data_IF_785756170364
#
_entry.id   IF_785756170364
#
_cell.length_a   1.000
_cell.length_b   1.000
_cell.length_c   1.000
_cell.angle_alpha   90.00
_cell.angle_beta   90.00
_cell.angle_gamma   90.00
#
_symmetry.space_group_name_H-M   'P 1'
#
loop_
_entity.id
_entity.type
_entity.pdbx_description
1 polymer ?
#
# COMPACT_ATOMS: atom_id res chain seq x y z
N UNK A 1 -10.25 0.17 22.75
CA UNK A 1 -11.83 0.35 22.90
C UNK A 1 -11.99 2.03 21.66
N UNK A 2 -12.80 1.48 20.98
CA UNK A 2 -13.37 3.02 20.03
C UNK A 2 -13.68 4.25 20.89
N UNK A 3 -13.14 5.43 20.18
CA UNK A 3 -13.05 6.90 20.88
C UNK A 3 -14.10 7.18 20.46
N UNK A 4 -15.23 7.46 20.45
CA UNK A 4 -16.80 8.16 20.78
C UNK A 4 -16.15 9.69 20.60
N UNK A 5 -15.39 10.26 20.07
CA UNK A 5 -15.10 12.00 19.98
C UNK A 5 -15.47 12.60 20.16
N UNK A 6 -17.14 12.80 19.48
CA UNK A 6 -17.92 13.53 19.43
C UNK A 6 -18.75 13.86 20.73
N UNK A 7 -19.00 12.61 21.00
CA UNK A 7 -19.54 12.34 22.69
C UNK A 7 -18.82 12.57 23.44
N UNK A 8 -17.61 12.24 23.83
CA UNK A 8 -16.35 12.76 24.56
C UNK A 8 -16.31 14.24 25.00
N UNK A 9 -16.15 14.95 23.29
CA UNK A 9 -15.99 16.71 23.31
C UNK A 9 -17.43 17.07 23.59
N UNK A 10 -18.74 16.89 23.48
CA UNK A 10 -19.32 17.27 24.00
C UNK A 10 -19.61 17.02 25.56
N UNK A 11 -19.52 16.04 26.02
CA UNK A 11 -19.16 15.59 27.58
C UNK A 11 -18.31 16.76 28.36
N UNK A 12 -17.04 16.89 27.89
CA UNK A 12 -16.32 17.94 28.51
C UNK A 12 -16.66 19.14 28.53
N UNK A 13 -17.48 19.50 27.68
CA UNK A 13 -17.57 20.97 27.13
C UNK A 13 -16.55 22.11 27.09
N UNK A 14 -16.63 22.89 26.19
CA UNK A 14 -16.10 23.81 25.50
C UNK A 14 -14.41 24.35 25.62
N UNK A 15 -14.33 24.34 27.38
CA UNK A 15 -13.09 25.22 27.82
C UNK A 15 -12.29 23.46 27.97
N UNK A 16 -12.70 22.54 28.34
CA UNK A 16 -11.41 21.33 28.06
C UNK A 16 -11.89 20.80 26.23
N UNK A 17 -12.25 21.24 26.03
CA UNK A 17 -12.76 19.70 24.35
C UNK A 17 -11.63 20.46 23.68
N UNK A 18 -10.52 21.50 23.53
CA UNK A 18 -9.06 21.81 22.87
C UNK A 18 -7.93 21.23 23.04
N UNK A 19 -7.92 20.65 25.05
CA UNK A 19 -7.03 19.97 25.64
C UNK A 19 -7.14 18.40 25.30
N UNK A 20 -8.44 18.06 25.62
CA UNK A 20 -8.98 16.77 24.91
C UNK A 20 -8.33 16.33 23.85
N UNK A 21 -9.03 17.15 22.74
CA UNK A 21 -8.83 17.02 21.22
C UNK A 21 -7.26 17.08 20.82
N UNK A 22 -6.52 17.59 21.64
CA UNK A 22 -4.96 17.69 21.06
C UNK A 22 -3.96 16.70 21.62
N UNK A 23 -4.70 15.89 23.45
CA UNK A 23 -4.25 14.54 23.43
C UNK A 23 -4.59 13.30 22.45
N UNK A 24 -5.78 13.78 21.45
CA UNK A 24 -6.22 12.95 20.88
C UNK A 24 -6.04 12.53 18.89
N UNK A 25 -4.99 13.92 19.02
CA UNK A 25 -4.27 13.84 17.87
C UNK A 25 -3.22 13.08 17.60
N UNK A 26 -3.49 12.32 16.24
CA UNK A 26 -2.44 11.11 15.76
C UNK A 26 -1.38 12.14 14.99
N UNK A 27 -1.35 13.51 14.63
CA UNK A 27 -0.40 14.32 13.99
C UNK A 27 -0.38 14.52 12.59
N UNK A 28 -1.18 13.29 12.37
CA UNK A 28 -2.05 13.62 10.76
C UNK A 28 -2.65 14.98 10.60
N UNK A 29 -2.72 15.09 9.10
CA UNK A 29 -3.87 16.08 8.55
C UNK A 29 -4.73 15.15 7.70
N UNK A 30 -5.58 15.22 7.27
CA UNK A 30 -7.17 14.55 6.45
C UNK A 30 -7.37 15.98 5.69
N UNK A 31 -7.33 15.84 4.91
CA UNK A 31 -8.52 17.05 3.70
C UNK A 31 -9.94 16.47 3.91
N UNK A 32 -10.70 17.34 4.29
CA UNK A 32 -12.38 17.09 4.15
C UNK A 32 -12.71 18.30 2.87
N UNK A 33 -13.25 17.55 1.42
CA UNK A 33 -13.40 18.32 0.52
C UNK A 33 -14.85 18.43 0.36
N UNK A 34 -15.60 18.75 1.39
CA UNK A 34 -16.82 18.53 1.97
C UNK A 34 -17.00 20.20 2.56
N UNK A 35 -15.82 20.65 3.33
CA UNK A 35 -15.73 21.54 4.38
C UNK A 35 -14.45 22.27 3.56
N UNK A 36 -14.04 21.84 2.24
CA UNK A 36 -12.74 22.55 1.75
C UNK A 36 -11.38 22.86 2.58
N UNK A 37 -11.19 22.43 3.94
CA UNK A 37 -10.59 22.19 4.92
C UNK A 37 -9.57 21.22 5.51
N UNK A 38 -8.46 21.23 6.14
CA UNK A 38 -7.55 20.27 6.02
C UNK A 38 -7.71 20.30 7.55
N UNK A 39 -8.15 19.06 8.13
CA UNK A 39 -8.42 18.54 9.62
C UNK A 39 -7.50 18.01 10.14
N UNK A 40 -7.06 18.01 11.68
CA UNK A 40 -6.33 16.75 12.20
C UNK A 40 -7.17 15.45 12.40
N UNK A 41 -6.01 15.01 12.36
CA UNK A 41 -6.36 12.88 12.19
C UNK A 41 -6.28 13.00 13.78
N UNK A 42 -7.28 12.31 14.07
CA UNK A 42 -7.35 11.51 15.89
C UNK A 42 -7.02 10.63 15.52
N UNK A 43 -6.90 9.90 16.70
CA UNK A 43 -6.89 8.22 17.22
C UNK A 43 -8.06 8.30 17.56
N UNK A 44 -8.62 7.31 16.83
CA UNK A 44 -9.87 6.69 16.62
C UNK A 44 -10.19 5.34 17.73
N UNK A 45 -8.86 4.57 18.28
CA UNK A 45 -8.80 3.86 19.26
C UNK A 45 -7.86 4.11 20.65
N UNK A 46 -8.65 3.98 21.68
CA UNK A 46 -7.47 3.87 23.21
C UNK A 46 -6.09 3.16 23.03
N UNK A 47 -6.38 1.72 22.43
CA UNK A 47 -4.80 1.36 22.10
C UNK A 47 -3.43 2.42 21.58
N UNK A 48 -3.90 3.44 20.70
CA UNK A 48 -3.06 4.29 20.11
C UNK A 48 -2.76 5.48 21.01
N UNK A 49 -3.60 5.70 22.38
CA UNK A 49 -2.77 6.37 23.41
C UNK A 49 -1.87 5.85 23.93
N UNK A 50 -0.44 6.39 23.90
CA UNK A 50 0.35 6.20 25.34
C UNK A 50 -0.43 6.29 26.59
N UNK A 51 0.32 5.42 27.63
CA UNK A 51 0.11 5.36 28.96
C UNK A 51 -0.06 7.00 29.51
N UNK A 52 0.78 7.51 28.94
CA UNK A 52 1.08 9.11 29.95
C UNK A 52 -0.37 9.98 29.18
N UNK A 53 -0.26 9.41 27.84
CA UNK A 53 -1.81 10.65 27.16
C UNK A 53 -3.05 9.98 27.37
N UNK A 54 -2.86 8.52 28.01
CA UNK A 54 -4.60 7.69 28.25
C UNK A 54 -4.82 8.06 29.59
N UNK A 55 -3.59 8.42 30.81
CA UNK A 55 -3.95 9.18 32.15
C UNK A 55 -4.48 10.02 32.04
N UNK A 56 -3.69 11.48 31.36
CA UNK A 56 -4.38 12.80 31.00
C UNK A 56 -5.98 12.64 30.53
N UNK A 57 -6.21 11.77 29.20
CA UNK A 57 -7.68 11.61 28.92
C UNK A 57 -8.57 11.16 29.84
N UNK A 58 -7.99 10.49 30.92
CA UNK A 58 -8.73 9.74 32.07
C UNK A 58 -9.62 11.02 32.61
N UNK A 59 -7.94 12.17 33.35
CA UNK A 59 -8.38 12.91 34.52
C UNK A 59 -9.29 14.31 33.39
N UNK A 60 -9.32 14.30 32.03
CA UNK A 60 -9.91 15.25 31.45
C UNK A 60 -11.58 14.91 31.33
N UNK A 61 -11.71 13.60 31.36
CA UNK A 61 -12.83 12.75 31.02
C UNK A 61 -13.65 12.44 32.63
N UNK A 62 -13.17 12.49 33.76
CA UNK A 62 -13.82 12.25 34.80
C UNK A 62 -14.30 13.56 35.45
N UNK A 63 -14.37 14.68 34.61
CA UNK A 63 -15.34 16.37 35.08
C UNK A 63 -16.01 15.84 33.84
N UNK A 64 -16.46 14.94 33.08
CA UNK A 64 -17.22 15.28 31.78
C UNK A 64 -18.76 14.96 33.04
N UNK A 65 -19.89 15.95 31.90
CA UNK A 65 -21.10 15.95 32.41
C UNK A 65 -21.55 14.57 31.89
N UNK A 66 -22.62 14.41 33.17
CA UNK A 66 -23.11 12.18 32.90
C UNK A 66 -23.99 12.59 32.06
N UNK A 67 -24.42 13.44 31.57
CA UNK A 67 -25.56 13.36 30.35
C UNK A 67 -25.51 12.73 29.15
N UNK A 68 -23.97 13.35 28.93
CA UNK A 68 -23.31 13.09 27.75
C UNK A 68 -22.13 11.93 27.73
N UNK A 69 -21.55 11.74 28.91
CA UNK A 69 -20.95 10.66 29.43
C UNK A 69 -21.02 10.03 30.60
N UNK A 70 -22.33 9.20 30.54
CA UNK A 70 -22.95 7.99 31.71
C UNK A 70 -21.76 7.32 32.34
N UNK A 71 -22.22 7.10 33.64
CA UNK A 71 -20.94 6.57 34.56
C UNK A 71 -20.34 5.26 33.84
N UNK A 72 -21.49 3.96 33.69
CA UNK A 72 -21.04 3.04 32.70
C UNK A 72 -20.29 3.35 31.90
N UNK A 73 -20.38 4.42 30.51
CA UNK A 73 -19.21 4.71 29.30
C UNK A 73 -17.82 5.24 30.23
N UNK A 74 -18.15 5.91 31.08
CA UNK A 74 -16.58 6.25 31.92
C UNK A 74 -15.69 5.15 32.10
N UNK A 75 -16.62 4.54 33.03
CA UNK A 75 -16.18 3.21 33.77
C UNK A 75 -15.65 2.26 32.54
N UNK A 76 -16.34 2.05 31.96
CA UNK A 76 -15.43 1.00 30.17
C UNK A 76 -14.10 1.92 29.63
N UNK A 77 -13.83 3.13 30.20
CA UNK A 77 -12.56 3.47 29.38
C UNK A 77 -11.99 3.46 30.66
N UNK A 78 -12.26 3.61 32.06
CA UNK A 78 -10.95 3.46 32.95
C UNK A 78 -10.53 1.98 33.09
N UNK A 79 -11.54 0.74 33.40
CA UNK A 79 -11.32 -0.51 32.80
C UNK A 79 -10.52 -1.07 31.76
N UNK A 80 -10.65 -0.35 30.46
CA UNK A 80 -10.16 -0.71 29.19
C UNK A 80 -8.40 -0.07 29.74
N UNK A 81 -7.95 1.17 30.20
CA UNK A 81 -6.49 1.69 30.84
C UNK A 81 -6.44 0.59 32.11
N UNK A 82 -7.05 0.00 33.26
CA UNK A 82 -6.63 -0.68 34.15
C UNK A 82 -6.08 -1.60 33.43
N UNK A 83 -6.95 -2.40 32.40
CA UNK A 83 -6.55 -4.07 31.74
C UNK A 83 -4.95 -3.49 31.50
N UNK A 84 -4.74 -2.21 30.43
CA UNK A 84 -3.56 -2.10 29.50
C UNK A 84 -2.19 -1.66 30.47
N UNK A 85 -2.69 -1.20 32.07
CA UNK A 85 -1.69 -0.75 33.05
C UNK A 85 -1.20 -2.14 33.96
N UNK A 86 -2.20 -3.30 33.55
CA UNK A 86 -2.17 -4.84 34.18
C UNK A 86 -0.56 -5.04 33.63
N UNK A 87 0.30 -5.38 34.89
CA UNK A 87 1.17 -6.25 34.19
C UNK A 87 1.18 -7.69 33.58
N UNK A 88 0.20 -8.42 34.23
CA UNK A 88 0.18 -9.70 33.57
C UNK A 88 -0.34 -9.25 32.19
N UNK A 89 -1.44 -8.43 31.88
CA UNK A 89 -1.92 -8.62 30.69
C UNK A 89 -0.43 -8.12 29.56
N UNK A 90 0.29 -7.18 30.00
CA UNK A 90 1.05 -6.46 29.25
C UNK A 90 2.15 -7.74 28.84
N UNK A 91 2.30 -8.23 29.79
CA UNK A 91 3.25 -9.63 29.69
C UNK A 91 2.86 -10.46 28.69
N UNK A 92 1.74 -10.57 28.55
CA UNK A 92 0.94 -11.62 27.56
C UNK A 92 0.60 -10.74 26.33
N UNK A 93 0.40 -9.62 26.21
CA UNK A 93 0.44 -8.74 25.14
C UNK A 93 1.64 -8.85 24.36
N UNK A 94 2.63 -9.04 25.47
CA UNK A 94 4.53 -8.63 24.64
C UNK A 94 4.77 -10.41 24.24
N UNK A 95 4.47 -11.05 24.80
CA UNK A 95 4.63 -12.84 24.61
C UNK A 95 4.00 -13.02 23.43
N UNK A 96 2.48 -12.37 23.23
CA UNK A 96 1.50 -12.29 22.07
C UNK A 96 2.33 -11.83 20.95
N UNK A 97 2.96 -10.63 20.52
CA UNK A 97 3.96 -10.24 19.81
C UNK A 97 5.33 -10.24 19.33
N UNK A 98 5.46 -10.96 20.19
CA UNK A 98 6.83 -11.74 20.04
C UNK A 98 6.77 -12.81 19.38
N UNK A 99 5.30 -14.03 19.71
CA UNK A 99 5.14 -15.34 18.81
C UNK A 99 4.35 -14.59 17.24
N UNK A 100 4.37 -13.71 17.10
CA UNK A 100 3.62 -13.22 15.69
C UNK A 100 4.53 -12.76 14.85
N UNK A 101 5.77 -12.14 15.66
CA UNK A 101 6.86 -11.66 14.82
C UNK A 101 7.71 -12.54 14.50
N UNK A 102 8.15 -13.71 15.28
CA UNK A 102 8.84 -15.32 14.75
C UNK A 102 8.10 -16.04 14.16
N UNK A 103 6.90 -15.83 13.99
CA UNK A 103 5.84 -16.66 12.93
C UNK A 103 6.01 -15.56 11.50
N UNK A 104 5.81 -14.42 11.54
CA UNK A 104 6.50 -13.55 10.38
C UNK A 104 7.68 -14.14 10.31
N UNK A 105 8.57 -13.84 10.79
CA UNK A 105 10.53 -14.00 10.33
C UNK A 105 10.94 -15.76 9.63
N UNK A 106 9.61 -15.87 9.98
CA UNK A 106 10.03 -17.90 9.64
C UNK A 106 8.98 -17.85 8.10
N UNK A 107 7.98 -16.66 7.91
CA UNK A 107 7.61 -17.02 6.95
C UNK A 107 8.11 -16.44 5.67
N UNK A 108 9.10 -15.09 6.24
CA UNK A 108 9.81 -14.46 5.61
C UNK A 108 11.22 -15.49 4.79
N UNK A 109 11.28 -15.99 5.73
CA UNK A 109 12.84 -17.13 5.58
C UNK A 109 12.34 -18.30 4.75
N UNK A 110 11.24 -18.56 4.96
CA UNK A 110 10.67 -20.30 4.30
C UNK A 110 10.62 -19.48 2.55
N UNK A 111 9.89 -18.01 2.20
CA UNK A 111 9.63 -17.32 0.54
C UNK A 111 11.36 -17.23 0.13
N UNK A 112 11.98 -16.31 1.46
CA UNK A 112 13.50 -16.42 0.70
C UNK A 112 14.21 -17.52 0.03
N UNK A 113 13.96 -18.70 0.86
CA UNK A 113 14.50 -20.09 0.39
C UNK A 113 13.72 -20.29 -0.61
N UNK A 114 12.42 -20.53 -0.78
CA UNK A 114 11.77 -20.84 -1.63
C UNK A 114 12.07 -20.29 -3.35
N UNK A 115 12.42 -19.23 -3.30
CA UNK A 115 13.11 -17.94 -4.04
C UNK A 115 14.26 -18.79 -4.90
N UNK A 116 15.23 -18.80 -3.65
CA UNK A 116 16.85 -19.29 -3.60
C UNK A 116 16.25 -20.87 -4.43
N UNK A 117 16.10 -21.80 -4.46
CA UNK A 117 15.59 -22.83 -4.38
C UNK A 117 14.89 -22.94 -5.69
N UNK A 118 14.22 -21.92 -6.39
CA UNK A 118 13.49 -21.88 -7.77
C UNK A 118 14.34 -21.86 -8.54
N UNK A 119 15.59 -20.22 -7.96
CA UNK A 119 16.20 -20.16 -8.80
C UNK A 119 16.98 -21.15 -9.16
N UNK A 120 17.35 -21.98 -8.34
CA UNK A 120 18.60 -23.01 -8.26
C UNK A 120 20.19 -22.46 -8.06
N UNK A 121 21.20 -23.27 -8.31
CA UNK A 121 22.44 -22.99 -8.25
C UNK A 121 22.92 -23.15 -6.64
N UNK A 122 24.38 -22.42 -6.18
CA UNK A 122 24.62 -22.87 -4.52
C UNK A 122 25.38 -21.27 -4.61
N UNK A 123 25.36 -21.26 -3.22
CA UNK A 123 26.27 -20.07 -2.54
C UNK A 123 25.11 -19.02 -2.49
N UNK A 124 25.60 -18.32 -1.61
CA UNK A 124 24.97 -17.16 -0.92
C UNK A 124 25.64 -15.29 -1.49
N UNK A 125 25.82 -15.62 -3.06
CA UNK A 125 26.53 -14.41 -3.73
C UNK A 125 25.96 -14.03 -4.91
N UNK A 126 25.80 -12.80 -4.82
CA UNK A 126 25.33 -12.62 -6.35
C UNK A 126 26.41 -13.51 -7.57
N UNK A 127 27.77 -13.53 -7.22
CA UNK A 127 29.08 -13.94 -8.42
C UNK A 127 28.59 -15.21 -8.59
N UNK A 128 28.41 -16.04 -7.37
CA UNK A 128 28.33 -17.40 -6.74
C UNK A 128 26.75 -18.16 -7.92
N UNK A 129 26.02 -17.22 -8.38
CA UNK A 129 24.96 -17.39 -8.82
C UNK A 129 24.57 -16.57 -10.17
N UNK A 130 25.32 -16.36 -10.65
CA UNK A 130 25.05 -15.41 -12.04
C UNK A 130 24.26 -15.64 -12.85
N UNK A 131 24.95 -17.08 -13.28
CA UNK A 131 24.17 -17.43 -14.18
C UNK A 131 22.94 -18.04 -14.74
N UNK A 132 22.50 -18.76 -13.22
CA UNK A 132 21.28 -19.02 -12.94
C UNK A 132 20.34 -17.57 -12.85
N UNK A 133 20.45 -16.32 -12.11
CA UNK A 133 20.09 -15.18 -11.99
C UNK A 133 20.02 -14.58 -13.55
N UNK A 134 20.87 -14.41 -14.41
CA UNK A 134 20.91 -14.15 -16.16
C UNK A 134 19.53 -14.88 -16.62
N UNK A 135 19.72 -16.43 -16.62
CA UNK A 135 19.01 -17.12 -17.22
C UNK A 135 17.17 -16.83 -16.42
N UNK A 136 17.21 -16.77 -15.37
CA UNK A 136 15.87 -16.79 -14.79
C UNK A 136 15.39 -15.36 -15.14
N UNK A 137 16.10 -13.88 -15.45
CA UNK A 137 15.80 -12.47 -15.80
C UNK A 137 15.72 -13.01 -17.46
N UNK A 138 16.11 -13.67 -18.45
CA UNK A 138 15.85 -13.98 -19.08
C UNK A 138 14.61 -14.87 -19.91
N UNK A 139 14.58 -15.89 -19.16
CA UNK A 139 13.20 -16.12 -18.75
C UNK A 139 11.76 -15.63 -18.28
N UNK A 140 11.65 -14.85 -17.57
CA UNK A 140 11.30 -13.84 -17.27
C UNK A 140 10.89 -13.23 -18.19
N UNK A 141 11.10 -12.36 -18.89
CA UNK A 141 11.40 -11.66 -19.73
C UNK A 141 10.60 -12.27 -21.14
N UNK A 142 10.71 -13.48 -21.05
CA UNK A 142 10.22 -14.31 -22.29
C UNK A 142 8.84 -14.67 -22.19
N UNK A 143 8.19 -14.97 -20.40
CA UNK A 143 7.53 -15.15 -20.25
C UNK A 143 6.36 -14.23 -20.48
N UNK A 144 6.77 -12.82 -19.69
CA UNK A 144 6.50 -11.69 -19.75
C UNK A 144 6.40 -11.49 -21.40
N UNK A 145 6.77 -11.68 -22.34
CA UNK A 145 6.89 -11.31 -24.05
C UNK A 145 5.16 -11.83 -24.31
N UNK A 146 5.24 -12.96 -23.65
CA UNK A 146 4.12 -14.32 -24.02
C UNK A 146 2.79 -14.01 -23.32
N UNK A 147 2.70 -13.08 -22.58
CA UNK A 147 1.46 -13.14 -22.34
C UNK A 147 0.49 -12.21 -22.43
N UNK A 148 -0.82 -12.59 -22.46
CA UNK A 148 -2.20 -12.50 -22.79
C UNK A 148 -2.84 -11.95 -21.99
N UNK A 149 -4.25 -10.71 -22.29
CA UNK A 149 -4.99 -10.46 -21.12
C UNK A 149 -5.49 -11.43 -20.68
N UNK A 150 -5.95 -12.80 -21.26
CA UNK A 150 -6.63 -13.90 -20.71
C UNK A 150 -5.76 -14.97 -19.69
N UNK A 151 -4.98 -14.82 -20.03
CA UNK A 151 -3.94 -15.67 -19.26
C UNK A 151 -3.45 -14.68 -17.82
N UNK A 152 -3.17 -13.22 -17.98
CA UNK A 152 -3.12 -13.03 -16.51
C UNK A 152 -4.33 -12.32 -15.80
N UNK A 153 -5.48 -11.93 -16.40
CA UNK A 153 -6.72 -12.49 -15.76
C UNK A 153 -7.04 -13.32 -15.01
N UNK A 154 -7.01 -14.82 -15.45
CA UNK A 154 -7.52 -15.80 -15.17
C UNK A 154 -6.54 -16.43 -14.38
N UNK A 155 -5.62 -16.12 -14.55
CA UNK A 155 -4.31 -16.22 -13.60
C UNK A 155 -4.17 -15.40 -12.17
N UNK A 156 -5.21 -14.73 -12.04
CA UNK A 156 -5.03 -13.52 -11.12
C UNK A 156 -4.22 -12.89 -10.62
N UNK A 157 -3.64 -12.39 -11.66
CA UNK A 157 -2.25 -11.59 -11.49
C UNK A 157 -2.94 -10.16 -11.97
N UNK A 158 -3.69 -9.81 -12.73
CA UNK A 158 -4.35 -8.40 -13.67
C UNK A 158 -4.43 -7.43 -12.05
N UNK A 159 -3.74 -6.42 -12.43
CA UNK A 159 -4.18 -5.24 -11.63
C UNK A 159 -4.34 -4.54 -11.85
N UNK A 160 -5.38 -3.10 -11.38
CA UNK A 160 -6.34 -2.81 -12.00
C UNK A 160 -5.75 -1.08 -11.45
N UNK A 161 -5.57 -0.16 -11.73
CA UNK A 161 -6.14 0.61 -11.05
C UNK A 161 -6.35 2.34 -12.13
N UNK A 162 -7.53 2.50 -11.03
CA UNK A 162 -7.77 3.60 -12.01
C UNK A 162 -7.20 5.31 -11.76
N UNK A 163 -7.22 5.66 -12.74
CA UNK A 163 -7.00 7.09 -12.76
C UNK A 163 -8.03 7.94 -13.19
N UNK A 164 -8.51 9.35 -12.65
CA UNK A 164 -9.14 9.82 -12.96
C UNK A 164 -8.57 10.83 -14.08
N UNK A 165 -9.40 11.54 -14.86
CA UNK A 165 -8.79 12.66 -15.72
C UNK A 165 -8.65 13.74 -15.12
N UNK A 166 -9.45 14.24 -14.53
CA UNK A 166 -8.62 15.57 -13.15
C UNK A 166 -8.29 15.35 -12.33
N UNK A 167 -6.72 13.95 -12.52
CA UNK A 167 -6.16 13.67 -11.58
C UNK A 167 -5.45 14.79 -10.74
N UNK A 168 -5.56 14.63 -9.39
CA UNK A 168 -4.55 15.44 -8.58
C UNK A 168 -2.82 15.12 -8.39
N UNK A 169 -2.42 15.11 -9.85
CA UNK A 169 -0.95 15.09 -9.65
C UNK A 169 -0.71 16.35 -9.25
N UNK A 170 0.64 16.38 -8.81
CA UNK A 170 1.65 17.82 -8.21
C UNK A 170 2.31 17.66 -7.27
N UNK A 171 2.33 18.65 -6.67
CA UNK A 171 3.11 18.77 -5.42
C UNK A 171 1.99 18.67 -3.87
N UNK A 172 2.70 17.57 -3.47
CA UNK A 172 1.60 17.74 -1.81
C UNK A 172 2.54 17.48 -0.75
N UNK A 173 2.61 18.08 0.51
CA UNK A 173 3.07 17.76 2.12
C UNK A 173 2.73 16.34 2.37
N UNK A 174 3.81 16.11 2.94
CA UNK A 174 3.96 14.57 3.50
C UNK A 174 4.47 14.83 4.56
N UNK A 175 4.12 13.58 6.08
CA UNK A 175 4.69 14.10 6.61
C UNK A 175 5.78 12.59 7.17
N UNK A 176 6.97 12.75 8.40
CA UNK A 176 7.38 12.16 8.67
C UNK A 176 7.35 10.81 9.31
N UNK A 177 7.11 9.78 9.24
CA UNK A 177 6.38 8.59 10.17
C UNK A 177 6.97 8.30 11.25
N UNK A 178 8.07 8.99 11.79
CA UNK A 178 8.68 8.70 13.18
C UNK A 178 8.11 10.11 13.87
N UNK A 179 8.18 10.75 13.34
CA UNK A 179 7.51 12.83 13.87
C UNK A 179 5.91 13.40 13.41
N UNK A 180 4.83 12.30 13.29
CA UNK A 180 3.75 13.06 12.81
C UNK A 180 3.98 14.35 13.29
N UNK A 181 3.75 14.36 13.93
CA UNK A 181 3.21 15.85 15.42
C UNK A 181 4.27 16.84 14.14
N UNK A 182 5.27 16.71 14.48
CA UNK A 182 6.34 18.14 13.89
C UNK A 182 6.39 18.43 12.42
N UNK A 183 5.64 19.60 12.59
CA UNK A 183 5.03 20.11 11.25
C UNK A 183 6.58 21.15 10.54
N UNK A 184 7.51 21.26 11.07
CA UNK A 184 8.78 21.03 10.64
C UNK A 184 9.59 20.14 10.02
N UNK A 185 8.82 19.24 10.30
CA UNK A 185 10.00 17.85 9.35
C UNK A 185 8.69 17.53 7.98
N UNK A 186 7.48 18.62 7.74
CA UNK A 186 6.80 18.57 7.00
C UNK A 186 7.75 18.53 5.38
N UNK A 187 7.55 17.41 4.59
CA UNK A 187 8.00 17.41 3.37
C UNK A 187 7.03 17.39 2.18
N UNK A 188 8.05 18.25 1.31
CA UNK A 188 7.03 18.07 -0.57
C UNK A 188 7.34 17.25 -1.41
N UNK A 189 6.45 16.91 -1.90
CA UNK A 189 6.48 14.99 -2.22
C UNK A 189 5.82 15.61 -3.99
N UNK A 190 6.54 15.65 -5.02
CA UNK A 190 5.81 15.89 -6.23
C UNK A 190 5.56 14.08 -6.86
N UNK A 191 3.97 14.48 -7.24
CA UNK A 191 3.42 12.75 -7.80
C UNK A 191 2.89 13.15 -8.96
N UNK A 192 3.45 12.49 -10.13
CA UNK A 192 2.25 12.17 -11.20
C UNK A 192 1.72 10.96 -10.95
N UNK A 193 0.29 11.20 -11.05
CA UNK A 193 -0.35 10.18 -11.47
C UNK A 193 -1.13 9.44 -12.56
N UNK A 194 -1.26 10.52 -13.34
CA UNK A 194 -1.89 10.66 -14.66
C UNK A 194 -1.41 9.82 -15.77
N UNK A 195 -1.65 9.22 -16.52
CA UNK A 195 -1.18 8.64 -17.94
C UNK A 195 -0.17 8.92 -18.59
N UNK A 196 0.25 10.34 -18.47
CA UNK A 196 1.78 10.61 -18.50
C UNK A 196 2.86 9.68 -17.83
N UNK A 197 2.45 10.38 -16.39
CA UNK A 197 2.87 9.35 -15.35
C UNK A 197 3.35 7.93 -15.60
N UNK A 198 2.22 7.19 -15.41
CA UNK A 198 1.94 5.98 -15.56
C UNK A 198 3.03 5.35 -17.12
N UNK A 199 2.97 6.35 -18.28
CA UNK A 199 4.19 5.70 -19.11
C UNK A 199 5.46 5.88 -18.71
N UNK A 200 5.76 7.04 -18.06
CA UNK A 200 6.60 7.78 -17.68
C UNK A 200 7.54 6.75 -16.10
N UNK A 201 6.77 6.05 -15.87
CA UNK A 201 7.02 4.71 -14.88
C UNK A 201 7.33 3.19 -15.55
N UNK A 202 6.97 3.08 -16.76
CA UNK A 202 7.59 2.21 -17.90
C UNK A 202 8.53 2.34 -18.54
N UNK A 203 9.54 3.50 -18.47
CA UNK A 203 10.98 3.84 -19.42
C UNK A 203 11.89 3.66 -18.50
N UNK A 204 12.81 2.75 -18.01
CA UNK A 204 13.58 2.50 -17.82
C UNK A 204 14.56 3.43 -17.45
N UNK A 205 14.98 4.16 -18.88
CA UNK A 205 15.84 5.07 -18.19
C UNK A 205 15.57 6.24 -17.65
N UNK A 206 14.43 6.39 -16.75
CA UNK A 206 14.09 7.29 -15.49
C UNK A 206 14.43 7.08 -14.56
N UNK A 207 14.56 5.79 -14.39
CA UNK A 207 15.38 5.08 -13.47
C UNK A 207 16.77 4.27 -12.76
N UNK A 208 17.30 4.43 -14.50
CA UNK A 208 18.68 3.47 -14.47
C UNK A 208 18.71 3.60 -15.72
N UNK A 209 20.08 4.35 -16.44
CA UNK A 209 20.44 4.50 -18.24
C UNK A 209 21.97 3.99 -18.38
N UNK A 210 21.97 3.42 -16.82
CA UNK A 210 23.87 2.93 -16.97
C UNK A 210 24.45 3.21 -15.14
N UNK A 211 25.42 2.45 -15.15
CA UNK A 211 26.52 2.70 -14.17
C UNK A 211 26.63 4.26 -13.67
N UNK A 212 26.44 4.50 -13.10
CA UNK A 212 26.68 5.87 -12.40
C UNK A 212 25.32 6.97 -12.78
N UNK A 213 24.39 6.28 -13.81
CA UNK A 213 23.36 7.51 -14.06
C UNK A 213 22.48 7.88 -12.79
N UNK A 214 21.58 8.86 -12.46
CA UNK A 214 20.92 9.53 -11.63
C UNK A 214 19.55 9.15 -12.02
N UNK A 215 18.89 8.73 -10.60
CA UNK A 215 17.31 8.41 -10.49
C UNK A 215 16.33 9.18 -10.81
N UNK A 216 15.70 9.39 -11.67
CA UNK A 216 14.96 10.62 -11.71
C UNK A 216 12.97 10.33 -11.23
N UNK A 217 13.33 9.08 -10.38
CA UNK A 217 11.67 9.15 -9.59
C UNK A 217 11.50 9.95 -8.66
N UNK A 218 12.27 10.73 -7.85
CA UNK A 218 11.59 11.94 -7.17
C UNK A 218 11.68 13.50 -8.58
N UNK A 219 11.89 13.71 -9.42
CA UNK A 219 11.95 14.52 -9.85
C UNK A 219 10.97 14.79 -10.72
N UNK A 220 10.24 13.54 -11.27
CA UNK A 220 9.34 13.12 -11.99
C UNK A 220 8.05 12.66 -11.55
N UNK A 221 8.21 12.77 -9.86
CA UNK A 221 7.39 11.84 -9.18
C UNK A 221 6.57 10.55 -9.56
N UNK A 222 7.96 9.96 -9.97
CA UNK A 222 7.42 8.42 -10.53
C UNK A 222 6.96 7.76 -9.29
N UNK A 223 7.04 7.56 -7.96
CA UNK A 223 6.49 7.33 -6.70
C UNK A 223 5.71 5.44 -6.90
N UNK A 224 6.17 5.07 -6.34
CA UNK A 224 5.00 3.17 -6.37
C UNK A 224 3.46 4.17 -5.94
N UNK A 225 2.83 3.19 -6.78
CA UNK A 225 1.18 4.01 -6.73
C UNK A 225 0.20 2.39 -5.74
N UNK A 226 -0.99 3.02 -5.23
CA UNK A 226 -2.15 1.96 -5.25
C UNK A 226 -2.73 1.23 -6.35
N UNK A 227 -3.29 0.06 -6.26
CA UNK A 227 -4.09 -0.68 -7.16
C UNK A 227 -5.18 -1.57 -6.52
N UNK A 228 -5.32 -2.07 -7.61
CA UNK A 228 -6.56 -3.67 -7.10
C UNK A 228 -5.85 -4.99 -7.70
N UNK A 229 -5.38 -5.40 -7.43
CA UNK A 229 -5.53 -6.99 -7.61
C UNK A 229 -6.74 -7.41 -8.11
N UNK A 230 -6.94 -7.96 -8.77
CA UNK A 230 -8.18 -8.51 -9.91
C UNK A 230 -8.08 -10.03 -9.41
N UNK A 231 -9.02 -10.61 -9.16
CA UNK A 231 -9.64 -12.05 -8.89
C UNK A 231 -10.33 -12.34 -10.34
N UNK A 232 -10.24 -13.15 -11.11
CA UNK A 232 -11.24 -13.29 -12.47
C UNK A 232 -12.64 -14.08 -11.70
N UNK A 233 -13.08 -14.46 -10.47
CA UNK A 233 -13.99 -15.00 -9.98
C UNK A 233 -15.26 -13.90 -9.52
N UNK A 234 -15.22 -12.68 -9.83
CA UNK A 234 -15.93 -11.43 -9.38
C UNK A 234 -15.53 -10.51 -11.17
N UNK A 235 -16.97 -9.95 -11.40
CA UNK A 235 -16.78 -8.91 -12.35
C UNK A 235 -16.22 -7.55 -11.97
N UNK A 236 -14.69 -7.08 -12.91
CA UNK A 236 -13.84 -6.09 -12.96
C UNK A 236 -14.54 -4.80 -12.13
N UNK A 237 -15.60 -4.45 -12.38
CA UNK A 237 -15.91 -3.12 -11.70
C UNK A 237 -16.53 -3.13 -10.28
N UNK A 238 -17.04 -4.34 -9.59
CA UNK A 238 -17.26 -4.96 -8.49
C UNK A 238 -16.06 -4.95 -7.76
N UNK A 239 -14.89 -4.42 -8.07
CA UNK A 239 -13.48 -4.78 -7.30
C UNK A 239 -12.49 -3.78 -7.40
N UNK A 240 -12.90 -2.27 -8.37
CA UNK A 240 -12.11 -0.58 -8.06
C UNK A 240 -13.41 -0.33 -7.40
N UNK A 241 -12.45 0.84 -6.98
CA UNK A 241 -12.97 1.94 -6.39
C UNK A 241 -13.83 2.66 -7.14
N UNK A 242 -15.14 3.84 -6.71
CA UNK A 242 -15.79 4.68 -7.71
C UNK A 242 -15.63 5.94 -7.85
N UNK A 243 -14.56 5.92 -8.79
CA UNK A 243 -14.13 7.11 -9.55
C UNK A 243 -14.84 7.65 -10.57
N UNK A 244 -15.46 8.24 -10.90
CA UNK A 244 -16.05 8.68 -11.68
C UNK A 244 -15.40 9.18 -12.86
N UNK A 245 -15.46 8.51 -14.12
CA UNK A 245 -15.18 9.65 -15.72
C UNK A 245 -13.45 8.69 -15.68
N UNK A 246 -12.89 7.99 -14.91
CA UNK A 246 -11.48 7.44 -14.53
C UNK A 246 -11.19 6.17 -16.27
N UNK A 247 -9.64 6.55 -16.27
CA UNK A 247 -8.65 5.54 -17.10
C UNK A 247 -9.10 4.44 -16.78
N UNK A 248 -8.44 3.55 -16.57
CA UNK A 248 -8.27 1.95 -15.52
C UNK A 248 -6.80 1.91 -16.27
N UNK A 249 -6.12 1.60 -16.05
CA UNK A 249 -5.02 1.15 -16.32
C UNK A 249 -4.44 -0.34 -15.42
N UNK A 250 -4.72 -1.37 -16.63
CA UNK A 250 -4.23 -2.50 -16.17
C UNK A 250 -3.28 -2.81 -16.64
N UNK A 251 -2.71 -4.30 -15.59
CA UNK A 251 -0.79 -4.14 -15.17
C UNK A 251 -1.06 -6.15 -14.65
N UNK A 252 0.01 -6.67 -15.40
CA UNK A 252 0.09 -7.74 -14.67
C UNK A 252 1.12 -7.51 -13.13
N UNK A 253 0.91 -8.03 -12.47
CA UNK A 253 1.24 -8.61 -11.11
C UNK A 253 3.01 -9.74 -11.67
N UNK A 254 3.29 -9.88 -11.50
CA UNK A 254 4.53 -10.98 -11.80
C UNK A 254 3.98 -12.40 -10.85
N UNK A 255 4.52 -13.63 -11.63
CA UNK A 255 3.86 -14.87 -11.20
C UNK A 255 4.85 -14.95 -9.69
N UNK A 256 3.82 -15.48 -8.65
CA UNK A 256 4.56 -15.29 -7.64
C UNK A 256 6.22 -15.83 -7.33
N UNK A 257 6.21 -17.01 -7.86
CA UNK A 257 7.60 -17.69 -7.96
C UNK A 257 8.69 -16.88 -8.18
N UNK A 258 7.92 -15.61 -9.27
CA UNK A 258 9.72 -14.75 -9.73
C UNK A 258 9.61 -13.63 -8.57
N UNK A 259 8.57 -13.24 -8.72
CA UNK A 259 8.53 -12.39 -7.17
C UNK A 259 9.31 -13.19 -6.18
N UNK A 260 9.40 -14.16 -5.88
CA UNK A 260 9.65 -14.50 -4.68
C UNK A 260 11.27 -15.02 -5.12
N UNK A 261 11.69 -15.32 -6.20
CA UNK A 261 13.11 -15.45 -6.82
C UNK A 261 13.78 -13.77 -6.79
N UNK A 262 13.23 -13.10 -7.70
CA UNK A 262 13.73 -11.55 -7.31
C UNK A 262 13.94 -10.93 -5.98
N UNK A 263 13.03 -11.06 -4.99
CA UNK A 263 12.95 -10.63 -3.67
C UNK A 263 14.32 -11.40 -3.09
N UNK A 264 14.71 -12.81 -3.28
CA UNK A 264 15.04 -13.44 -3.17
C UNK A 264 17.07 -13.14 -3.48
N UNK A 265 17.41 -12.39 -4.84
CA UNK A 265 17.91 -11.97 -5.43
C UNK A 265 18.65 -10.66 -4.53
N UNK A 266 17.84 -10.05 -4.52
CA UNK A 266 17.65 -9.30 -3.65
C UNK A 266 18.45 -8.95 -2.07
N UNK A 267 18.44 -10.21 -1.59
CA UNK A 267 18.80 -10.12 -0.38
C UNK A 267 20.28 -11.09 -0.23
N UNK A 268 20.71 -11.21 -1.46
CA UNK A 268 22.11 -12.32 -1.87
C UNK A 268 22.93 -11.49 -1.10
N UNK A 269 24.03 -12.06 -0.34
CA UNK A 269 25.17 -11.13 -0.08
C UNK A 269 26.47 -10.40 -1.37
N UNK A 270 26.61 -9.19 -0.96
CA UNK A 270 27.43 -8.72 -2.02
C UNK A 270 26.31 -8.38 -3.69
N UNK A 271 25.39 -8.25 -3.47
CA UNK A 271 24.40 -7.86 -4.84
C UNK A 271 25.13 -7.36 -5.60
N UNK A 272 25.33 -7.34 -7.31
CA UNK A 272 25.50 -6.60 -7.91
C UNK A 272 24.44 -5.48 -8.32
N UNK A 273 25.08 -4.55 -7.46
CA UNK A 273 23.98 -3.69 -7.28
C UNK A 273 23.12 -2.92 -8.61
N UNK A 274 24.16 -2.28 -9.50
CA UNK A 274 24.15 -2.06 -11.49
C UNK A 274 23.25 -3.11 -12.13
N UNK A 275 23.54 -4.22 -12.28
CA UNK A 275 22.49 -5.00 -12.54
C UNK A 275 21.16 -5.37 -11.75
N UNK A 276 21.26 -5.25 -10.50
CA UNK A 276 20.27 -5.23 -9.67
C UNK A 276 19.31 -4.14 -10.09
N UNK A 277 20.01 -2.74 -9.98
CA UNK A 277 19.30 -1.68 -10.62
C UNK A 277 18.52 -1.68 -11.92
N UNK A 278 19.05 -2.46 -13.04
CA UNK A 278 18.54 -2.36 -14.26
C UNK A 278 17.31 -3.69 -14.11
N UNK A 279 17.35 -4.53 -13.22
CA UNK A 279 15.93 -5.35 -13.07
C UNK A 279 15.09 -4.49 -12.74
N UNK A 280 15.40 -3.80 -11.59
CA UNK A 280 14.42 -2.91 -10.48
C UNK A 280 13.48 -1.46 -11.68
N UNK A 281 14.48 -1.22 -12.75
CA UNK A 281 14.41 -0.95 -13.56
C UNK A 281 12.92 -1.22 -14.86
N UNK A 282 13.14 -2.51 -14.60
CA UNK A 282 12.48 -3.28 -16.02
C UNK A 282 11.74 -4.20 -15.60
N UNK A 283 11.49 -4.86 -14.38
CA UNK A 283 10.69 -5.60 -14.01
C UNK A 283 9.73 -4.94 -12.37
N UNK A 284 8.30 -5.12 -13.54
CA UNK A 284 6.99 -4.67 -12.23
C UNK A 284 6.49 -5.42 -11.20
N UNK A 285 7.05 -4.91 -10.33
CA UNK A 285 6.33 -5.82 -8.94
C UNK A 285 5.53 -5.04 -7.70
N UNK A 286 4.97 -6.04 -7.07
CA UNK A 286 4.07 -5.55 -5.91
C UNK A 286 5.20 -5.09 -5.12
N UNK A 287 5.34 -4.15 -4.12
CA UNK A 287 5.83 -4.02 -2.40
C UNK A 287 4.98 -4.36 -1.71
N UNK A 288 3.99 -4.03 -1.03
CA UNK A 288 2.43 -4.74 -0.51
C UNK A 288 1.54 -5.05 -0.97
N UNK A 289 0.90 -5.77 -0.47
CA UNK A 289 -0.18 -6.57 -0.66
C UNK A 289 -1.48 -6.57 0.70
N UNK A 290 -2.73 -6.54 0.54
CA UNK A 290 -3.45 -6.93 1.55
C UNK A 290 -5.29 -6.94 0.85
N UNK A 291 -5.88 -7.95 1.71
CA UNK A 291 -6.92 -8.19 1.26
C UNK A 291 -8.32 -6.92 1.32
N UNK A 292 -7.96 -5.89 1.82
CA UNK A 292 -8.71 -4.78 2.04
C UNK A 292 -8.22 -3.48 1.35
N UNK A 293 -8.55 -2.34 1.87
CA UNK A 293 -8.20 -1.29 1.42
C UNK A 293 -7.33 -1.11 2.51
N UNK A 294 -5.95 -0.17 2.19
CA UNK A 294 -4.89 -0.30 3.43
C UNK A 294 -4.85 0.90 3.70
N UNK A 295 -6.03 2.40 3.45
CA UNK A 295 -5.91 3.27 4.23
C UNK A 295 -4.65 4.42 3.90
N UNK A 296 -4.08 4.31 3.15
CA UNK A 296 -2.45 4.49 2.79
C UNK A 296 -2.57 5.78 2.11
N UNK A 297 -1.26 6.86 2.81
CA UNK A 297 -0.88 7.88 1.99
C UNK A 297 0.63 7.50 2.33
N UNK A 298 1.24 8.81 1.60
CA UNK A 298 2.83 8.90 1.35
C UNK A 298 3.36 9.24 2.86
N UNK A 299 4.70 8.66 2.84
CA UNK A 299 5.14 9.29 4.13
C UNK A 299 6.43 9.59 3.89
N UNK A 300 7.47 10.19 4.42
CA UNK A 300 8.92 9.95 4.73
C UNK A 300 9.22 9.26 5.95
N UNK A 301 10.27 8.38 4.91
CA UNK A 301 10.64 6.72 5.67
C UNK A 301 12.00 7.13 6.70
N UNK A 302 12.94 8.33 6.50
CA UNK A 302 13.78 8.40 7.26
C UNK A 302 13.72 8.98 8.73
N UNK A 303 14.49 8.36 9.05
CA UNK A 303 14.59 8.45 11.07
C UNK A 303 15.15 10.42 11.25
N UNK A 304 16.32 10.23 10.27
CA UNK A 304 16.75 11.42 9.95
C UNK A 304 15.92 12.65 9.65
N UNK A 305 15.43 13.95 9.90
CA UNK A 305 14.64 14.83 8.92
C UNK A 305 16.20 15.54 7.80
N UNK A 306 16.89 15.29 8.58
CA UNK A 306 18.10 15.91 7.23
C UNK A 306 18.55 15.20 6.17
N UNK A 307 18.28 13.59 6.20
CA UNK A 307 18.37 12.79 5.04
C UNK A 307 17.79 13.55 3.87
N UNK A 308 18.20 12.65 3.04
CA UNK A 308 17.58 12.94 1.69
C UNK A 308 16.06 12.24 1.87
N UNK A 309 15.25 12.73 0.95
CA UNK A 309 13.29 12.43 1.10
C UNK A 309 13.28 10.99 0.85
N UNK A 310 12.88 10.16 1.74
CA UNK A 310 12.17 8.45 1.36
C UNK A 310 11.05 8.41 1.38
N UNK A 311 10.34 8.84 0.28
CA UNK A 311 8.77 8.71 0.21
C UNK A 311 8.10 7.15 -0.15
N UNK A 312 7.47 6.87 0.35
CA UNK A 312 7.67 5.59 0.80
C UNK A 312 5.30 5.53 0.80
N UNK A 313 4.35 4.79 -0.13
CA UNK A 313 3.13 4.87 -0.05
C UNK A 313 3.15 2.90 0.68
N UNK A 314 2.02 3.25 1.34
CA UNK A 314 1.41 1.71 2.10
C UNK A 314 2.09 1.29 3.11
N UNK A 315 3.32 2.23 3.63
CA UNK A 315 3.79 1.76 4.94
C UNK A 315 3.47 2.39 5.81
N UNK A 316 2.52 3.31 6.00
CA UNK A 316 1.65 3.88 7.42
C UNK A 316 0.75 3.66 6.88
N UNK A 317 -0.49 4.08 8.01
CA UNK A 317 -2.09 3.99 8.03
C UNK A 317 -2.66 3.30 9.19
N UNK A 318 -4.05 2.73 8.46
CA UNK A 318 -4.98 1.99 9.86
C UNK A 318 -4.98 0.83 8.73
N UNK A 319 -5.75 -1.00 9.21
CA UNK A 319 -5.75 -1.76 8.70
C UNK A 319 -7.60 -1.93 9.41
N UNK A 320 -8.13 -2.22 7.83
CA UNK A 320 -9.80 -2.73 8.56
C UNK A 320 -9.24 -3.96 8.40
N UNK A 321 -9.81 -4.55 10.10
CA UNK A 321 -9.53 -6.05 10.14
C UNK A 321 -11.10 -6.56 10.17
N UNK A 322 -10.93 -7.99 9.49
CA UNK A 322 -12.36 -8.63 9.66
C UNK A 322 -13.22 -8.16 11.20
N UNK A 323 -14.66 -7.55 10.50
CA UNK A 323 -15.09 -7.45 11.91
C UNK A 323 -15.17 -6.02 12.12
N UNK A 324 -14.32 -5.43 11.03
CA UNK A 324 -14.50 -3.74 11.20
C UNK A 324 -13.68 -2.88 11.85
N UNK A 325 -12.73 -3.48 12.73
CA UNK A 325 -11.70 -2.99 13.65
C UNK A 325 -10.82 -2.30 12.60
N UNK A 326 -10.41 -1.39 12.90
CA UNK A 326 -9.90 -0.11 12.35
C UNK A 326 -8.13 -0.19 13.26
N UNK A 327 -7.17 -0.57 12.54
CA UNK A 327 -6.16 -0.26 13.92
C UNK A 327 -4.93 0.43 13.09
N UNK A 328 -4.18 0.61 13.76
CA UNK A 328 -2.94 1.19 13.26
C UNK A 328 -2.02 0.21 12.77
N UNK A 329 -1.22 0.19 11.96
CA UNK A 329 0.08 -0.65 11.42
C UNK A 329 1.49 -0.69 11.99
N UNK A 330 1.64 -1.80 12.97
CA UNK A 330 2.74 -2.07 13.43
C UNK A 330 3.56 -3.04 12.29
N UNK A 331 4.89 -2.88 12.88
CA UNK A 331 5.86 -3.94 11.45
C UNK A 331 5.55 -5.05 11.05
N UNK A 332 5.31 -5.65 12.29
CA UNK A 332 4.94 -7.12 11.85
C UNK A 332 3.49 -6.83 10.84
N UNK A 333 2.58 -6.46 11.17
CA UNK A 333 1.77 -6.04 9.63
C UNK A 333 2.52 -5.77 8.57
N UNK A 334 3.28 -4.85 8.70
CA UNK A 334 3.58 -4.53 7.53
C UNK A 334 5.04 -5.20 6.85
N UNK A 335 5.49 -6.29 7.26
CA UNK A 335 6.20 -7.24 7.19
C UNK A 335 5.28 -8.48 6.20
N UNK A 336 4.06 -8.47 7.33
CA UNK A 336 2.90 -9.69 6.39
C UNK A 336 2.71 -8.92 5.25
N UNK A 337 2.31 -7.74 5.06
CA UNK A 337 1.59 -6.72 4.01
C UNK A 337 2.80 -6.88 2.45
N UNK A 338 4.61 -7.65 3.16
CA UNK A 338 5.28 -7.67 1.83
C UNK A 338 5.40 -8.78 1.70
N UNK A 339 5.35 -9.94 2.55
CA UNK A 339 5.27 -11.17 2.61
C UNK A 339 3.73 -11.05 1.05
N UNK A 340 2.67 -11.19 1.45
CA UNK A 340 1.14 -10.87 1.02
C UNK A 340 1.79 -10.57 -0.28
N UNK A 341 2.91 -9.72 -0.97
CA UNK A 341 3.04 -8.86 -2.21
C UNK A 341 3.68 -10.29 -2.69
N UNK A 342 4.55 -11.55 -2.06
CA UNK A 342 5.36 -12.35 -2.86
C UNK A 342 4.22 -13.36 -2.95
N UNK A 343 3.56 -13.67 -2.34
CA UNK A 343 2.44 -14.99 -2.44
C UNK A 343 1.47 -13.94 -2.37
N UNK A 344 0.78 -12.77 -3.72
CA UNK A 344 -0.43 -12.10 -3.45
C UNK A 344 -1.80 -12.77 -4.04
N UNK A 345 -1.79 -14.32 -3.97
CA UNK A 345 -3.03 -14.75 -4.23
C UNK A 345 -3.51 -15.14 -2.75
N UNK A 346 -2.78 -15.37 -1.59
CA UNK A 346 -3.39 -15.23 -0.46
C UNK A 346 -4.06 -13.96 0.06
N UNK A 347 -4.03 -12.99 -0.94
CA UNK A 347 -4.73 -11.97 -0.38
C UNK A 347 -6.48 -11.89 -1.23
N UNK A 348 -6.26 -12.89 -2.04
CA UNK A 348 -7.35 -13.09 -3.16
C UNK A 348 -8.22 -14.10 -2.20
N UNK A 349 -7.93 -14.62 -1.81
CA UNK A 349 -8.98 -15.53 -0.71
C UNK A 349 -9.87 -15.04 0.35
N UNK A 350 -9.29 -13.79 0.16
CA UNK A 350 -9.94 -12.97 1.34
C UNK A 350 -11.04 -12.41 1.40
N UNK A 351 -11.88 -12.41 2.76
CA UNK A 351 -13.07 -11.72 2.75
C UNK A 351 -14.07 -11.56 1.77
N UNK A 352 -15.09 -12.16 1.26
CA UNK A 352 -15.84 -11.79 0.12
C UNK A 352 -16.56 -10.75 0.20
N UNK A 353 -16.42 -10.09 1.18
CA UNK A 353 -17.04 -8.61 1.35
C UNK A 353 -16.13 -7.43 1.30
N UNK A 354 -14.53 -7.48 1.08
CA UNK A 354 -14.04 -6.74 1.00
C UNK A 354 -14.18 -6.50 -0.40
N UNK A 355 -14.52 -5.14 -0.77
CA UNK A 355 -14.51 -4.27 -1.74
C UNK A 355 -13.02 -4.37 -2.71
N UNK A 356 -11.97 -3.94 -2.28
CA UNK A 356 -10.51 -3.84 -2.80
C UNK A 356 -9.69 -5.23 -2.22
N UNK A 357 -8.87 -6.20 -3.36
CA UNK A 357 -7.67 -6.19 -2.64
C UNK A 357 -6.81 -5.53 -3.15
N UNK A 358 -6.16 -4.25 -1.98
CA UNK A 358 -5.25 -3.38 -2.82
C UNK A 358 -3.86 -3.72 -2.42
N UNK A 359 -3.24 -3.24 -3.49
CA UNK A 359 -1.82 -3.59 -3.84
C UNK A 359 -1.08 -2.12 -3.48
N UNK A 360 0.35 -2.35 -3.10
CA UNK A 360 1.09 -1.19 -3.88
C UNK A 360 1.73 -1.97 -4.69
N UNK A 361 1.87 -0.97 -6.36
CA UNK A 361 2.56 -1.57 -7.37
C UNK A 361 3.40 -0.79 -7.95
N UNK A 362 4.62 -1.40 -8.60
CA UNK A 362 5.65 -0.49 -8.90
C UNK A 362 6.04 -0.33 -10.38
N UNK A 363 4.93 0.15 -11.07
CA UNK A 363 5.26 -0.18 -12.70
C UNK A 363 6.47 -0.20 -12.83
N UNK A 364 6.27 -1.10 -14.09
CA UNK A 364 7.92 -0.91 -14.67
C UNK A 364 8.10 -1.28 -16.31
N UNK A 365 8.58 -1.36 -17.07
CA UNK A 365 8.30 -1.92 -18.72
C UNK A 365 7.95 -2.99 -18.04
N UNK A 366 6.85 -3.76 -18.69
CA UNK A 366 7.08 -5.31 -19.09
C UNK A 366 7.33 -5.45 -20.58
N UNK A 367 7.23 -6.89 -20.77
CA UNK A 367 7.69 -7.14 -22.00
C UNK A 367 7.11 -7.33 -23.31
N UNK A 368 5.28 -7.41 -23.11
CA UNK A 368 4.60 -7.52 -23.66
C UNK A 368 3.99 -5.91 -23.89
N UNK A 369 4.79 -5.26 -24.32
CA UNK A 369 4.69 -3.63 -24.60
C UNK A 369 3.60 -2.92 -25.72
N UNK A 370 3.39 -3.90 -26.62
CA UNK A 370 2.02 -3.62 -27.69
C UNK A 370 0.61 -4.33 -26.52
N UNK A 371 0.81 -4.95 -25.52
CA UNK A 371 -0.10 -5.04 -24.43
C UNK A 371 -0.19 -4.02 -23.21
N UNK A 372 1.07 -4.60 -22.40
CA UNK A 372 0.82 -3.93 -21.05
C UNK A 372 1.79 -2.48 -21.05
N UNK A 373 1.68 -1.63 -20.33
CA UNK A 373 0.45 -1.32 -19.80
C UNK A 373 -0.92 -1.23 -20.47
N UNK A 374 -2.00 -1.51 -20.06
CA UNK A 374 -3.33 -1.00 -21.04
C UNK A 374 -4.28 -0.04 -20.61
N UNK A 375 -4.50 0.56 -21.47
CA UNK A 375 -5.35 1.89 -21.11
C UNK A 375 -7.14 1.87 -20.86
N UNK A 376 -7.99 1.62 -20.41
CA UNK A 376 -9.52 1.75 -20.71
C UNK A 376 -10.06 2.51 -20.15
N UNK A 377 -11.33 2.68 -20.75
CA UNK A 377 -12.35 3.39 -20.05
C UNK A 377 -13.41 2.55 -20.03
N UNK A 378 -14.14 2.56 -18.65
CA UNK A 378 -15.79 1.94 -18.46
C UNK A 378 -16.55 2.50 -19.35
N UNK A 379 -17.38 1.99 -20.16
CA UNK A 379 -18.84 2.40 -21.18
C UNK A 379 -20.07 2.19 -20.65
N UNK A 380 -20.81 2.59 -19.75
CA UNK A 380 -21.89 2.70 -18.99
C UNK A 380 -23.24 2.28 -19.95
N UNK A 381 -22.93 2.37 -21.40
CA UNK A 381 -24.17 1.86 -22.63
C UNK A 381 -23.89 0.35 -22.78
N UNK A 382 -22.73 0.29 -22.83
CA UNK A 382 -22.24 -1.00 -23.76
C UNK A 382 -21.54 -2.28 -22.37
N UNK A 383 -21.55 -1.76 -20.64
CA UNK A 383 -21.47 -2.17 -19.68
C UNK A 383 -20.21 -2.76 -19.82
N UNK A 384 -19.07 -2.47 -20.64
CA UNK A 384 -17.68 -2.66 -20.92
C UNK A 384 -16.49 -1.90 -20.74
N UNK A 385 -14.99 -2.03 -20.85
CA UNK A 385 -13.93 -1.52 -20.94
C UNK A 385 -13.57 -1.15 -22.10
N UNK A 386 -13.58 0.15 -22.76
CA UNK A 386 -13.18 0.35 -23.90
C UNK A 386 -11.86 0.69 -23.58
N UNK A 387 -10.56 -0.05 -24.97
CA UNK A 387 -9.28 -0.04 -24.94
C UNK A 387 -9.39 1.43 -25.28
N UNK A 388 -8.18 2.07 -25.04
CA UNK A 388 -7.68 3.27 -25.41
C UNK A 388 -6.53 2.93 -26.17
N UNK A 389 -6.12 3.82 -26.97
CA UNK A 389 -4.95 3.74 -27.45
C UNK A 389 -3.98 4.31 -26.70
N UNK A 390 -2.79 3.96 -26.11
CA UNK A 390 -1.79 4.43 -25.03
C UNK A 390 -1.21 6.05 -25.42
N UNK A 391 -0.80 6.54 -26.47
CA UNK A 391 -0.65 7.45 -26.92
C UNK A 391 -1.65 8.75 -27.18
N UNK A 392 -2.14 8.42 -28.29
CA UNK A 392 -3.79 9.24 -28.02
C UNK A 392 -4.82 9.67 -26.84
N UNK A 393 -4.61 8.10 -26.81
CA UNK A 393 -6.10 8.26 -25.47
C UNK A 393 -7.30 8.26 -26.12
N UNK A 394 -7.48 7.75 -27.63
CA UNK A 394 -8.56 7.25 -28.44
C UNK A 394 -8.92 5.99 -28.63
N UNK A 395 -10.77 5.66 -28.53
CA UNK A 395 -10.20 4.07 -28.80
C UNK A 395 -10.24 3.47 -29.74
N UNK A 396 -9.56 2.86 -29.45
CA UNK A 396 -8.92 1.19 -30.25
C UNK A 396 -9.77 0.09 -31.42
N UNK A 397 -11.15 0.25 -30.73
CA UNK A 397 -11.89 -0.46 -31.45
C UNK A 397 -12.37 -2.00 -29.98
N UNK A 398 -11.00 -2.55 -29.72
CA UNK A 398 -10.81 -3.44 -28.72
C UNK A 398 -11.90 -2.83 -27.75
N UNK A 399 -12.54 -4.01 -26.74
CA UNK A 399 -12.95 -3.77 -25.67
C UNK A 399 -12.56 -4.95 -24.23
N UNK A 400 -13.10 -4.69 -22.85
CA UNK A 400 -13.35 -6.15 -22.24
C UNK A 400 -14.46 -5.90 -21.47
N UNK A 401 -14.88 -7.33 -21.55
CA UNK A 401 -16.16 -7.13 -20.48
C UNK A 401 -16.30 -7.16 -19.41
N UNK A 402 -17.10 -7.00 -18.32
CA UNK A 402 -17.01 -6.91 -16.78
C UNK A 402 -16.52 -8.33 -16.73
N UNK A 403 -17.04 -9.46 -17.25
CA UNK A 403 -16.44 -10.52 -16.48
C UNK A 403 -14.84 -10.34 -17.01
N UNK A 404 -14.81 -9.60 -17.51
CA UNK A 404 -13.13 -10.04 -17.86
C UNK A 404 -12.82 -10.46 -19.30
N UNK A 405 -13.88 -10.64 -19.97
CA UNK A 405 -13.21 -11.55 -21.48
C UNK A 405 -12.93 -10.07 -22.17
N UNK A 406 -11.79 -10.64 -23.14
CA UNK A 406 -10.97 -9.76 -23.85
C UNK A 406 -12.08 -9.99 -25.67
N UNK A 407 -12.35 -9.08 -25.96
CA UNK A 407 -12.55 -8.26 -27.63
C UNK A 407 -11.89 -7.84 -28.79
N UNK A 408 -11.00 -8.27 -29.46
CA UNK A 408 -10.34 -7.64 -30.27
C UNK A 408 -11.79 -6.22 -31.21
N UNK A 409 -10.78 -5.96 -31.85
CA UNK A 409 -11.02 -4.66 -32.78
C UNK A 409 -11.96 -4.72 -33.75
#
# INVERSE_FOLDING_TARGET
MKIERRKWVQAVGADAAPVLLTLLEAGGVAFDPVENRVNPVYREYTDELSEEDFRKVLAVLSQANPQFLPKADYEKVENDFKRRTDKQWQLEQARLAEQRRQTQAATEQRLLKAGLDALGGSGTTWAARAAEIEAWWNGVKRREAAETWESVFTGNRMTARQVNAKGRGGTFTIVNRHDRKDAAKERELYLDRGLGGILARVTPANFFSGPGSANRKYELGLHDLSGTLLTSARPVLKQLKPYDEAVVVFTPAPAETDAQVFAAISELEKPDADKLREYRSKFTRLRLAQSSDMGSVFVDDNTDPKAELRARYGINGRVLLPGGAIIAIDETMLAKRRTDALEHSTILSGDAKALVNEVVIVYRQHAATDLFPLFARWDRETTSYRVLNRTTSAPTGAWISDAGAWHPA
#
